data_IF_954763775103
#
_entry.id   IF_954763775103
#
_cell.length_a   1.000
_cell.length_b   1.000
_cell.length_c   1.000
_cell.angle_alpha   90.00
_cell.angle_beta   90.00
_cell.angle_gamma   90.00
#
_symmetry.space_group_name_H-M   'P 1'
#
loop_
_entity.id
_entity.type
_entity.pdbx_description
1 polymer ?
#
# COMPACT_ATOMS: atom_id res chain seq x y z
N UNK A 1 -21.54 -7.77 -4.82
CA UNK A 1 -20.95 -8.87 -4.85
C UNK A 1 -19.65 -8.59 -5.67
N UNK A 2 -18.71 -8.14 -4.75
CA UNK A 2 -17.40 -8.18 -5.19
C UNK A 2 -16.34 -9.43 -4.74
N UNK A 3 -15.98 -10.01 -4.58
CA UNK A 3 -15.52 -10.97 -4.84
C UNK A 3 -13.58 -11.25 -5.46
N UNK A 4 -13.33 -9.96 -5.71
CA UNK A 4 -11.91 -9.38 -6.11
C UNK A 4 -10.95 -9.01 -4.96
N UNK A 5 -10.53 -10.35 -4.68
CA UNK A 5 -9.01 -11.18 -3.57
C UNK A 5 -7.78 -9.57 -4.29
N UNK A 6 -8.07 -8.03 -3.78
CA UNK A 6 -6.88 -7.52 -4.19
C UNK A 6 -5.57 -8.09 -4.45
N UNK A 7 -4.69 -7.70 -5.11
CA UNK A 7 -3.37 -8.75 -5.17
C UNK A 7 -2.50 -8.70 -4.65
N UNK A 8 -1.69 -9.20 -4.34
CA UNK A 8 -0.48 -9.07 -3.37
C UNK A 8 0.27 -8.10 -3.71
N UNK A 9 0.58 -7.08 -3.08
CA UNK A 9 1.40 -6.06 -3.38
C UNK A 9 2.99 -6.29 -4.11
N UNK A 10 3.58 -6.91 -3.27
CA UNK A 10 4.96 -7.40 -4.03
C UNK A 10 4.99 -7.71 -5.41
N UNK A 11 3.96 -9.13 -5.86
CA UNK A 11 3.97 -9.63 -6.73
C UNK A 11 3.03 -8.48 -8.03
N UNK A 12 2.10 -7.88 -7.76
CA UNK A 12 1.46 -6.80 -8.45
C UNK A 12 2.93 -5.60 -8.59
N UNK A 13 3.81 -5.25 -7.81
CA UNK A 13 4.86 -4.16 -8.24
C UNK A 13 5.88 -4.52 -9.02
N UNK A 14 6.16 -6.23 -8.75
CA UNK A 14 6.91 -7.05 -9.90
C UNK A 14 6.72 -7.33 -10.93
N UNK A 15 5.06 -7.27 -11.13
CA UNK A 15 4.93 -7.51 -12.59
C UNK A 15 4.56 -6.37 -13.18
N UNK A 16 4.10 -5.24 -12.88
CA UNK A 16 3.67 -4.61 -13.17
C UNK A 16 4.78 -3.06 -13.89
N UNK A 17 4.55 -3.01 -15.72
CA UNK A 17 5.48 -2.30 -16.09
C UNK A 17 5.44 -1.33 -16.13
N UNK A 18 4.68 -0.19 -15.20
CA UNK A 18 4.42 1.07 -15.53
C UNK A 18 6.12 1.25 -14.54
N UNK A 19 6.76 2.19 -15.16
CA UNK A 19 7.94 2.57 -13.62
C UNK A 19 7.71 3.26 -12.99
N UNK A 20 5.96 4.09 -12.27
CA UNK A 20 5.49 4.47 -11.70
C UNK A 20 4.10 4.05 -10.87
N UNK A 21 3.99 2.42 -10.86
CA UNK A 21 3.03 1.56 -10.45
C UNK A 21 1.99 2.32 -9.32
N UNK A 22 2.89 2.71 -8.72
CA UNK A 22 2.15 3.12 -7.02
C UNK A 22 2.55 4.10 -6.71
N UNK A 23 1.66 5.40 -5.99
CA UNK A 23 1.29 6.22 -5.63
C UNK A 23 2.88 7.06 -5.85
N UNK A 24 2.81 7.53 -7.10
CA UNK A 24 3.61 8.29 -7.83
C UNK A 24 4.03 9.20 -7.48
N UNK A 25 3.01 10.54 -6.80
CA UNK A 25 3.35 11.41 -5.61
C UNK A 25 4.13 11.22 -4.94
N UNK A 26 4.45 10.21 -3.86
CA UNK A 26 4.90 9.63 -2.54
C UNK A 26 6.00 8.80 -2.91
N UNK A 27 6.23 8.07 -4.11
CA UNK A 27 7.43 7.20 -4.22
C UNK A 27 8.17 7.36 -5.25
N UNK A 28 7.95 8.34 -6.43
CA UNK A 28 8.12 8.44 -7.58
C UNK A 28 8.49 7.35 -8.52
N UNK A 29 9.17 6.15 -8.29
CA UNK A 29 9.10 4.73 -8.93
C UNK A 29 8.41 3.40 -8.08
N UNK A 30 8.42 2.45 -8.97
CA UNK A 30 7.80 1.41 -8.61
C UNK A 30 9.11 0.44 -7.79
N UNK A 31 10.44 0.89 -7.76
CA UNK A 31 11.41 0.11 -6.89
C UNK A 31 11.48 0.74 -5.65
N UNK A 32 10.87 2.11 -4.94
CA UNK A 32 10.93 2.97 -4.60
C UNK A 32 9.16 2.61 -3.35
N UNK A 33 8.35 2.32 -4.45
CA UNK A 33 7.23 1.66 -3.53
C UNK A 33 7.11 0.38 -3.33
N UNK A 34 7.93 -0.71 -3.76
CA UNK A 34 8.33 -2.03 -3.65
C UNK A 34 9.43 -1.96 -2.15
N UNK A 35 10.44 -1.01 -1.99
CA UNK A 35 11.25 -1.00 -0.38
C UNK A 35 10.14 -0.25 0.41
N UNK A 36 9.46 0.45 0.26
CA UNK A 36 8.25 0.55 1.62
C UNK A 36 7.55 -1.03 1.58
N UNK A 37 6.65 -1.71 0.73
CA UNK A 37 6.26 -2.55 1.16
C UNK A 37 7.04 -3.38 1.38
N UNK A 38 8.45 -3.65 1.13
CA UNK A 38 9.55 -4.86 2.48
C UNK A 38 9.51 -4.46 3.71
N UNK A 39 9.77 -2.64 3.95
CA UNK A 39 9.71 -2.66 5.21
C UNK A 39 8.18 -3.12 5.79
N UNK A 40 7.36 -2.89 5.59
CA UNK A 40 5.79 -3.10 6.48
C UNK A 40 5.79 -4.38 6.29
N UNK A 41 6.68 -5.50 5.77
CA UNK A 41 6.32 -6.86 6.33
C UNK A 41 7.67 -6.94 7.15
N UNK A 42 8.85 -6.30 6.98
CA UNK A 42 10.14 -6.32 7.80
C UNK A 42 9.55 -6.02 9.26
N UNK A 43 8.70 -4.77 9.33
CA UNK A 43 8.13 -4.59 10.95
C UNK A 43 6.35 -5.43 11.25
N UNK A 44 6.54 -6.82 10.29
CA UNK A 44 5.16 -7.57 10.97
C UNK A 44 4.01 -7.56 10.30
N UNK A 45 3.66 -7.26 9.00
CA UNK A 45 2.99 -7.25 7.93
C UNK A 45 2.28 -8.81 7.68
N UNK A 46 0.95 -8.88 8.10
CA UNK A 46 1.01 -10.29 7.88
C UNK A 46 0.66 -10.55 5.89
N UNK A 47 0.21 -9.84 5.37
CA UNK A 47 -0.45 -9.42 4.05
C UNK A 47 -0.14 -7.64 3.74
N UNK A 48 -0.01 -7.10 2.66
CA UNK A 48 -0.14 -5.99 1.94
C UNK A 48 -0.56 -6.19 0.57
N UNK A 49 -1.98 -5.89 -0.13
CA UNK A 49 -2.32 -5.57 -0.69
C UNK A 49 -2.77 -4.25 -1.28
N UNK A 50 -2.82 -4.30 -2.72
CA UNK A 50 -2.96 -2.92 -3.84
C UNK A 50 -4.29 -2.80 -3.62
N UNK A 51 -4.60 -1.51 -3.47
CA UNK A 51 -6.52 -1.52 -3.38
C UNK A 51 -6.09 0.39 -4.03
N UNK A 52 -7.24 0.16 -4.46
CA UNK A 52 -8.12 1.18 -5.28
C UNK A 52 -6.92 1.19 -7.36
N UNK A 53 -7.02 0.40 -8.23
CA UNK A 53 -6.58 -0.01 -9.30
C UNK A 53 -7.21 0.89 -10.21
N UNK A 54 -6.23 1.39 -10.60
CA UNK A 54 -6.09 2.25 -11.94
C UNK A 54 -6.04 1.51 -12.95
N UNK A 55 -6.96 0.47 -14.11
CA UNK A 55 -6.63 -0.34 -15.43
C UNK A 55 -7.00 0.13 -16.93
N UNK A 56 -7.70 1.01 -16.67
CA UNK A 56 -8.30 1.92 -17.69
C UNK A 56 -6.86 1.56 -19.36
N UNK A 57 -7.44 1.06 -20.29
CA UNK A 57 -6.67 0.77 -21.46
C UNK A 57 -5.68 1.98 -21.70
N UNK A 58 -6.14 3.32 -21.87
CA UNK A 58 -5.61 4.61 -22.29
C UNK A 58 -4.31 5.13 -20.97
N UNK A 59 -4.94 4.32 -19.94
CA UNK A 59 -3.25 4.38 -18.80
C UNK A 59 -2.56 3.11 -19.64
N UNK A 60 -2.93 2.27 -19.33
CA UNK A 60 -1.89 1.11 -19.80
C UNK A 60 -1.24 1.48 -20.81
N UNK A 61 -1.68 1.90 -22.08
CA UNK A 61 -0.99 2.51 -23.39
C UNK A 61 -0.12 3.46 -23.02
N UNK A 62 -0.59 4.39 -22.32
CA UNK A 62 0.38 5.78 -21.58
C UNK A 62 1.78 5.34 -21.04
N UNK A 63 0.92 4.57 -19.81
CA UNK A 63 2.00 4.58 -18.42
C UNK A 63 2.63 3.11 -18.70
N UNK A 64 2.29 2.58 -19.69
CA UNK A 64 3.24 0.52 -19.72
C UNK A 64 2.26 0.08 -18.77
N UNK A 65 1.37 0.19 -17.85
CA UNK A 65 0.69 -0.73 -16.59
C UNK A 65 -0.69 -0.21 -16.08
N UNK A 66 -1.21 -0.91 -15.02
CA UNK A 66 -2.53 -0.24 -14.19
C UNK A 66 -1.37 0.71 -13.00
N UNK A 67 -2.23 1.42 -12.79
CA UNK A 67 -1.90 2.57 -11.44
C UNK A 67 -2.46 2.14 -10.49
N UNK A 68 -1.80 2.39 -8.83
CA UNK A 68 -2.75 2.44 -7.65
C UNK A 68 -1.97 3.54 -6.44
N UNK A 69 -3.33 3.82 -5.80
CA UNK A 69 -2.80 4.75 -5.42
C UNK A 69 -2.96 4.52 -3.50
N UNK A 70 -3.78 3.20 -3.22
CA UNK A 70 -3.49 2.79 -2.01
C UNK A 70 -2.89 0.92 -1.72
N UNK A 71 -2.79 0.85 -0.79
CA UNK A 71 -3.24 -0.57 -0.01
C UNK A 71 -3.54 -0.69 1.29
N UNK A 72 -4.11 -2.16 1.35
CA UNK A 72 -4.36 -2.60 2.40
C UNK A 72 -3.54 -3.48 3.37
N UNK A 73 -3.22 -2.91 4.58
CA UNK A 73 -2.01 -3.73 5.56
C UNK A 73 -2.93 -4.45 6.25
N UNK A 74 -3.02 -6.00 6.03
CA UNK A 74 -3.18 -6.97 7.25
C UNK A 74 -2.22 -6.70 8.29
N UNK A 75 -2.82 -6.50 9.59
CA UNK A 75 -2.50 -6.44 10.80
C UNK A 75 -2.06 -8.06 11.53
N UNK A 76 -0.73 -8.45 12.54
CA UNK A 76 -0.60 -8.98 13.15
C UNK A 76 -1.27 -9.22 14.28
N UNK A 77 -1.08 -10.34 14.83
CA UNK A 77 -2.00 -10.49 16.24
C UNK A 77 -0.69 -10.09 17.32
N UNK A 78 0.08 -9.77 17.27
CA UNK A 78 2.01 -9.62 18.05
C UNK A 78 1.45 -7.84 17.92
N UNK A 79 1.40 -7.80 19.77
CA UNK A 79 0.85 -6.05 20.36
C UNK A 79 2.16 -5.44 19.82
N UNK A 80 3.43 -5.59 19.69
CA UNK A 80 4.58 -4.98 19.27
C UNK A 80 4.79 -4.88 17.87
N UNK A 81 4.56 -6.09 16.61
CA UNK A 81 4.38 -5.22 15.39
C UNK A 81 3.71 -4.63 15.18
N UNK A 82 2.06 -4.51 15.77
CA UNK A 82 1.29 -3.73 15.70
C UNK A 82 1.24 -2.51 15.88
N UNK A 83 2.41 -2.05 16.77
CA UNK A 83 2.81 -0.89 17.38
C UNK A 83 3.59 0.14 16.27
N UNK A 84 4.08 -1.24 15.97
CA UNK A 84 5.04 -0.90 14.76
C UNK A 84 4.81 -0.31 13.59
N UNK A 85 3.26 -0.92 12.96
CA UNK A 85 2.68 -0.83 11.57
C UNK A 85 2.30 0.47 12.25
N UNK A 86 1.61 0.70 13.27
CA UNK A 86 0.44 1.82 14.09
C UNK A 86 1.13 3.36 13.72
N UNK A 87 2.80 3.44 13.69
CA UNK A 87 3.74 4.14 14.05
C UNK A 87 3.77 4.85 12.18
N UNK A 88 4.05 3.24 11.45
CA UNK A 88 4.15 4.00 10.11
C UNK A 88 2.78 4.74 9.39
N UNK A 89 2.01 3.85 10.27
CA UNK A 89 0.53 4.49 9.63
C UNK A 89 0.11 5.95 9.94
N UNK A 90 0.44 6.02 11.08
CA UNK A 90 0.27 7.58 11.96
C UNK A 90 1.40 8.72 11.17
N UNK A 91 2.44 7.82 10.96
CA UNK A 91 3.43 9.35 10.08
C UNK A 91 3.35 9.08 8.92
N UNK A 92 2.19 8.09 8.03
CA UNK A 92 2.55 8.79 6.82
C UNK A 92 0.52 9.60 6.56
N UNK A 93 -0.16 9.10 7.78
CA UNK A 93 -1.13 9.93 7.54
C UNK A 93 -1.44 11.11 8.03
N UNK A 94 -0.13 11.65 8.86
CA UNK A 94 -0.02 13.12 9.41
C UNK A 94 0.54 13.82 8.04
N UNK A 95 1.49 13.47 7.29
CA UNK A 95 2.50 13.64 6.35
C UNK A 95 1.26 13.93 4.85
N UNK A 96 -0.42 12.86 4.92
CA UNK A 96 -1.30 13.36 4.25
C UNK A 96 -2.10 14.19 4.79
N UNK A 97 -1.77 15.14 5.89
CA UNK A 97 -3.03 16.17 6.60
C UNK A 97 -3.92 15.25 6.94
N UNK A 98 -4.07 14.11 7.37
CA UNK A 98 -4.92 13.30 8.61
C UNK A 98 -4.13 13.11 9.95
N UNK A 99 -5.22 13.16 10.54
CA UNK A 99 -5.14 12.65 12.10
C UNK A 99 -5.03 10.86 12.45
N UNK A 100 -3.42 11.63 13.30
CA UNK A 100 -3.36 10.46 13.67
C UNK A 100 -4.54 9.53 14.84
N UNK A 101 -4.15 8.27 14.30
CA UNK A 101 -5.24 6.85 15.64
C UNK A 101 -4.67 5.94 16.79
N UNK A 102 -5.20 5.80 17.18
CA UNK A 102 -4.91 4.96 18.39
C UNK A 102 -5.00 3.56 18.39
N UNK A 103 -3.65 2.69 18.61
CA UNK A 103 -3.76 1.24 18.15
C UNK A 103 -4.30 0.64 18.20
N UNK A 104 -5.57 0.08 18.49
CA UNK A 104 -6.92 -0.70 19.18
C UNK A 104 -7.66 -1.44 17.92
N UNK A 105 -7.76 -2.52 17.98
CA UNK A 105 -9.10 -3.41 17.48
C UNK A 105 -8.75 -3.86 16.10
N UNK A 106 -8.28 -2.85 14.87
CA UNK A 106 -8.40 -2.98 13.57
C UNK A 106 -7.65 -4.37 13.24
N UNK A 107 -7.95 -5.23 12.46
CA UNK A 107 -7.30 -6.45 11.64
C UNK A 107 -6.83 -5.91 10.89
N UNK A 108 -6.63 -4.75 10.28
CA UNK A 108 -6.43 -4.00 8.96
C UNK A 108 -6.17 -2.58 8.70
N UNK A 109 -5.10 -1.99 8.56
CA UNK A 109 -4.97 -0.80 7.65
C UNK A 109 -4.92 -0.22 6.30
N UNK A 110 -5.51 0.88 6.08
CA UNK A 110 -5.44 1.02 4.82
C UNK A 110 -4.92 2.93 4.18
N UNK A 111 -3.60 2.80 3.75
CA UNK A 111 -3.06 3.99 3.41
C UNK A 111 -3.24 3.96 2.32
N UNK A 112 -3.70 5.41 1.73
CA UNK A 112 -3.92 5.83 0.57
C UNK A 112 -3.31 7.32 0.23
N UNK A 113 -2.71 7.60 -1.17
CA UNK A 113 -1.62 9.19 -1.07
C UNK A 113 -2.54 9.30 -2.36
N UNK A 114 -2.68 10.28 -2.66
CA UNK A 114 -3.40 11.92 -3.76
C UNK A 114 -2.29 12.23 -4.62
#
# INVERSE_FOLDING_TARGET
MDNNTNPEAREWLKSNKNPSAFASNRFGSTGEALAFIEKLYELGAEKVLIDNIFDEESRIEKEGGPYADSILIKMPNDPVKRSSLYKVYNSEAVNEGFEEIEGEGSNSLTLWWD
#
